data_IF_402610754618
#
_entry.id   IF_402610754618
#
_cell.length_a   1.000
_cell.length_b   1.000
_cell.length_c   1.000
_cell.angle_alpha   90.00
_cell.angle_beta   90.00
_cell.angle_gamma   90.00
#
_symmetry.space_group_name_H-M   'P 1'
#
loop_
_entity.id
_entity.type
_entity.pdbx_description
1 polymer ?
#
# COMPACT_ATOMS: atom_id res chain seq x y z
N UNK A 1 -53.56 10.39 -3.10
CA UNK A 1 -52.93 9.26 -2.85
C UNK A 1 -52.18 8.69 -1.75
N UNK A 2 -52.61 7.42 -1.19
CA UNK A 2 -52.63 7.06 0.14
C UNK A 2 -50.79 6.86 0.73
N UNK A 3 -49.91 7.70 1.20
CA UNK A 3 -48.57 7.25 1.60
C UNK A 3 -49.12 6.05 2.70
N UNK A 4 -48.58 4.43 2.00
CA UNK A 4 -48.91 3.42 2.78
C UNK A 4 -47.39 3.61 3.83
N UNK A 5 -47.35 3.67 4.98
CA UNK A 5 -46.19 3.38 5.78
C UNK A 5 -45.72 2.29 6.20
N UNK A 6 -44.71 1.78 5.94
CA UNK A 6 -44.31 0.68 6.42
C UNK A 6 -43.32 0.41 8.19
N UNK A 7 -43.93 -0.08 9.27
CA UNK A 7 -42.93 0.28 10.56
C UNK A 7 -41.83 -0.71 10.53
N UNK A 8 -40.84 -0.10 10.68
CA UNK A 8 -39.40 -0.42 10.55
C UNK A 8 -38.74 -1.00 11.85
N UNK A 9 -38.29 -1.75 12.24
CA UNK A 9 -37.71 -2.42 13.42
C UNK A 9 -36.16 -2.65 13.52
N UNK A 10 -35.60 -1.64 14.19
CA UNK A 10 -34.16 -1.88 13.90
C UNK A 10 -33.49 -3.04 15.89
N UNK A 11 -32.88 -4.42 15.08
CA UNK A 11 -32.59 -4.99 15.91
C UNK A 11 -30.99 -5.26 15.79
N UNK A 12 -30.67 -5.41 17.01
CA UNK A 12 -28.71 -4.90 16.90
C UNK A 12 -28.40 -6.54 17.55
N UNK A 13 -27.77 -7.17 16.27
CA UNK A 13 -27.01 -8.61 16.00
C UNK A 13 -26.40 -8.74 17.11
N UNK A 14 -25.76 -7.95 17.96
CA UNK A 14 -24.77 -8.12 19.05
C UNK A 14 -25.55 -8.68 20.58
N UNK A 15 -26.53 -7.82 20.40
CA UNK A 15 -27.41 -8.03 22.01
C UNK A 15 -28.63 -9.21 21.23
N UNK A 16 -28.88 -9.01 20.85
CA UNK A 16 -30.44 -9.76 20.46
C UNK A 16 -31.35 -8.52 20.34
N UNK A 17 -31.48 -7.44 20.55
CA UNK A 17 -32.38 -6.61 21.25
C UNK A 17 -32.57 -5.22 20.39
N UNK A 18 -33.93 -5.38 20.21
CA UNK A 18 -34.38 -4.51 19.35
C UNK A 18 -34.37 -2.73 20.43
N UNK A 19 -33.28 -1.54 19.17
CA UNK A 19 -33.34 -0.69 19.79
C UNK A 19 -34.16 0.70 20.00
N UNK A 20 -34.62 0.82 18.26
CA UNK A 20 -35.06 1.48 17.57
C UNK A 20 -36.15 1.35 16.64
N UNK A 21 -37.00 1.69 16.55
CA UNK A 21 -38.75 1.75 15.61
C UNK A 21 -38.43 3.07 14.74
N UNK A 22 -39.39 2.89 13.60
CA UNK A 22 -39.66 3.92 12.90
C UNK A 22 -41.10 4.09 12.08
N UNK A 23 -41.89 4.39 11.60
CA UNK A 23 -42.81 4.68 10.52
C UNK A 23 -41.87 5.12 9.25
N UNK A 24 -41.60 4.59 8.24
CA UNK A 24 -40.87 5.16 6.80
C UNK A 24 -42.18 5.21 5.63
N UNK A 25 -42.56 6.17 5.03
CA UNK A 25 -42.84 5.65 3.97
C UNK A 25 -42.46 4.81 2.82
N UNK A 26 -42.86 3.91 2.22
CA UNK A 26 -42.60 2.74 1.23
C UNK A 26 -41.48 3.61 0.31
N UNK A 27 -41.66 4.28 -0.16
CA UNK A 27 -40.81 5.45 -0.81
C UNK A 27 -39.38 5.63 -0.66
N UNK A 28 -39.16 5.43 0.49
CA UNK A 28 -37.58 5.85 1.29
C UNK A 28 -37.43 3.98 1.68
N UNK A 29 -37.84 3.37 1.30
CA UNK A 29 -37.07 2.33 1.59
C UNK A 29 -36.67 1.29 0.01
N UNK A 30 -35.54 0.48 0.26
CA UNK A 30 -35.00 0.36 -0.92
C UNK A 30 -36.10 -0.58 -1.89
N UNK A 31 -35.38 -0.91 -2.95
CA UNK A 31 -36.65 -2.38 -3.67
C UNK A 31 -36.11 -3.47 -3.17
N UNK A 32 -35.10 -4.14 -2.37
CA UNK A 32 -34.43 -4.82 -1.65
C UNK A 32 -33.29 -4.49 -1.09
N UNK A 33 -32.75 -5.85 -0.09
CA UNK A 33 -32.07 -5.37 1.00
C UNK A 33 -30.89 -6.61 0.79
N UNK A 34 -30.14 -6.71 -0.70
CA UNK A 34 -29.80 -7.62 -0.69
C UNK A 34 -28.37 -7.28 -0.93
N UNK A 35 -27.59 -5.49 -1.19
CA UNK A 35 -26.40 -5.33 -1.71
C UNK A 35 -26.29 -4.74 -0.19
N UNK A 36 -25.02 -4.71 0.35
CA UNK A 36 -24.45 -4.48 1.74
C UNK A 36 -25.02 -2.92 1.85
N UNK A 37 -25.99 -2.95 2.87
CA UNK A 37 -26.67 -1.36 3.16
C UNK A 37 -25.86 -0.87 4.23
N UNK A 38 -25.83 0.38 4.78
CA UNK A 38 -25.18 0.95 5.63
C UNK A 38 -26.22 2.47 5.71
N UNK A 39 -26.90 2.31 7.46
CA UNK A 39 -27.78 3.25 8.23
C UNK A 39 -26.93 3.89 8.93
N UNK A 40 -27.24 5.55 8.55
CA UNK A 40 -27.15 6.18 10.07
C UNK A 40 -28.26 6.78 10.67
N UNK A 41 -28.06 5.91 11.90
CA UNK A 41 -28.47 5.99 12.72
C UNK A 41 -28.72 7.21 13.87
N UNK A 42 -28.93 7.93 14.23
CA UNK A 42 -28.15 8.99 15.83
C UNK A 42 -26.89 9.39 15.37
N UNK A 43 -26.62 8.98 14.07
CA UNK A 43 -24.83 10.29 14.05
C UNK A 43 -24.02 8.84 14.23
N UNK A 44 -24.49 7.53 14.13
CA UNK A 44 -23.80 6.40 14.32
C UNK A 44 -24.22 5.44 12.86
N UNK A 45 -22.79 4.86 12.28
CA UNK A 45 -23.37 3.88 11.07
C UNK A 45 -23.64 2.55 11.73
N UNK A 46 -24.22 2.15 10.83
CA UNK A 46 -24.77 0.55 11.36
C UNK A 46 -25.07 -0.31 9.68
N UNK A 47 -24.32 -0.84 9.91
CA UNK A 47 -24.54 -2.18 8.50
C UNK A 47 -25.49 -3.31 9.00
N UNK A 48 -26.73 -3.03 7.69
CA UNK A 48 -27.55 -4.40 7.91
C UNK A 48 -27.11 -5.44 7.60
N UNK A 49 -26.84 -6.14 8.14
CA UNK A 49 -26.70 -7.62 8.04
C UNK A 49 -27.92 -8.67 7.42
N UNK A 50 -29.02 -8.47 7.58
CA UNK A 50 -29.84 -9.03 7.97
C UNK A 50 -31.64 -8.30 7.42
N UNK A 51 -32.49 -8.90 6.66
CA UNK A 51 -33.92 -8.11 6.51
C UNK A 51 -34.59 -8.73 6.67
N UNK A 52 -35.93 -8.86 7.21
CA UNK A 52 -37.22 -9.69 7.39
C UNK A 52 -38.15 -8.86 7.21
N UNK A 53 -38.73 -9.04 5.93
CA UNK A 53 -39.09 -9.88 4.94
C UNK A 53 -37.62 -8.62 3.86
N UNK A 54 -36.63 -9.38 2.98
CA UNK A 54 -35.92 -8.69 2.08
C UNK A 54 -36.59 -8.16 1.01
N UNK A 55 -37.82 -8.18 0.46
CA UNK A 55 -37.97 -7.52 -0.53
C UNK A 55 -39.58 -6.52 -0.48
N UNK A 56 -39.15 -5.55 -1.19
CA UNK A 56 -40.17 -4.60 -1.27
C UNK A 56 -42.00 -4.69 -1.05
N UNK A 57 -41.79 -5.05 -2.14
CA UNK A 57 -43.09 -6.14 -2.20
C UNK A 57 -43.75 -6.96 -0.95
N UNK A 58 -42.81 -7.54 -0.10
CA UNK A 58 -43.04 -8.15 0.96
C UNK A 58 -43.42 -7.07 1.95
N UNK A 59 -42.30 -6.07 2.32
CA UNK A 59 -42.51 -5.67 3.69
C UNK A 59 -43.78 -4.23 3.60
N UNK A 60 -44.35 -4.28 2.10
CA UNK A 60 -45.41 -3.37 1.69
C UNK A 60 -46.65 -4.25 2.05
N UNK A 61 -46.90 -5.29 1.84
CA UNK A 61 -47.78 -6.57 2.10
C UNK A 61 -48.16 -6.57 3.57
N UNK A 62 -47.29 -6.60 4.04
CA UNK A 62 -47.12 -6.91 5.73
C UNK A 62 -46.88 -6.17 6.26
N UNK A 63 -46.73 -4.90 6.00
CA UNK A 63 -46.90 -3.17 6.61
C UNK A 63 -45.53 -3.30 7.61
N UNK A 64 -44.73 -4.46 7.98
CA UNK A 64 -43.43 -4.38 9.09
C UNK A 64 -42.03 -4.81 8.21
N UNK A 65 -40.71 -4.13 8.75
CA UNK A 65 -39.56 -4.63 8.15
C UNK A 65 -38.74 -4.64 9.52
N UNK A 66 -38.04 -6.04 9.41
CA UNK A 66 -37.28 -5.77 10.51
C UNK A 66 -36.06 -5.92 10.19
N UNK A 67 -34.97 -5.04 10.62
CA UNK A 67 -34.02 -4.91 9.75
C UNK A 67 -32.67 -5.61 11.23
N UNK A 68 -31.51 -6.14 10.90
CA UNK A 68 -30.83 -6.47 11.93
C UNK A 68 -29.27 -6.34 11.48
N UNK A 69 -28.91 -5.19 12.70
CA UNK A 69 -28.04 -4.09 12.05
C UNK A 69 -27.21 -4.54 13.05
N UNK A 70 -25.79 -4.45 12.53
CA UNK A 70 -23.77 -4.52 13.56
C UNK A 70 -23.40 -3.19 13.42
N UNK A 71 -22.96 -2.48 14.47
CA UNK A 71 -23.14 -1.52 14.22
C UNK A 71 -21.05 -1.02 13.87
N UNK A 72 -21.23 0.03 12.82
CA UNK A 72 -20.41 0.02 12.09
C UNK A 72 -18.75 0.28 13.44
N UNK A 73 -17.56 0.13 13.73
CA UNK A 73 -16.89 0.50 14.68
C UNK A 73 -16.32 1.77 13.47
N UNK A 74 -16.58 3.41 14.16
CA UNK A 74 -16.04 4.47 14.03
C UNK A 74 -14.89 4.49 14.69
N UNK A 75 -13.59 4.14 13.92
CA UNK A 75 -12.37 4.52 14.87
C UNK A 75 -12.52 6.26 14.66
N UNK A 76 -11.97 7.18 15.72
CA UNK A 76 -11.28 8.62 15.79
C UNK A 76 -10.26 8.85 15.11
N UNK A 77 -10.93 9.31 13.88
CA UNK A 77 -9.32 9.57 12.62
C UNK A 77 -8.27 10.34 13.40
N UNK A 78 -8.34 10.76 14.83
CA UNK A 78 -6.97 10.62 15.41
C UNK A 78 -6.37 9.98 16.25
N UNK A 79 -7.21 8.67 16.23
CA UNK A 79 -6.65 7.67 16.48
C UNK A 79 -5.95 6.50 15.51
N UNK A 80 -6.14 6.87 14.43
CA UNK A 80 -5.93 6.04 13.10
C UNK A 80 -4.05 6.67 13.27
N UNK A 81 -3.80 5.99 13.23
CA UNK A 81 -2.01 5.57 13.24
C UNK A 81 -1.43 5.53 11.57
N UNK A 82 -0.68 5.98 11.45
CA UNK A 82 0.07 5.58 9.94
C UNK A 82 0.83 4.33 10.55
N UNK A 83 1.03 3.13 9.46
CA UNK A 83 1.44 2.12 9.26
C UNK A 83 2.80 1.81 9.01
N UNK A 84 3.35 3.18 8.36
CA UNK A 84 4.41 3.52 8.08
C UNK A 84 5.41 4.59 8.94
N UNK A 85 6.58 4.74 8.84
CA UNK A 85 7.28 6.16 9.34
C UNK A 85 7.56 6.99 8.23
N UNK A 86 7.35 6.98 6.91
CA UNK A 86 8.12 7.53 5.75
C UNK A 86 7.04 6.80 4.40
N UNK A 87 6.56 7.75 3.48
CA UNK A 87 6.44 7.42 2.22
C UNK A 87 7.30 8.65 1.43
N UNK A 88 7.38 8.43 -0.01
CA UNK A 88 8.05 9.60 -0.87
C UNK A 88 6.59 10.17 -1.60
N UNK A 89 6.43 11.74 -1.74
CA UNK A 89 5.98 12.16 -2.12
C UNK A 89 5.55 11.95 -3.41
N UNK A 90 6.66 11.60 -4.45
CA UNK A 90 6.60 11.56 -5.65
C UNK A 90 6.31 10.22 -6.12
N UNK A 91 5.08 9.72 -6.75
CA UNK A 91 4.42 8.19 -7.36
C UNK A 91 4.76 8.94 -8.65
N UNK A 92 5.06 7.45 -9.94
CA UNK A 92 5.19 7.89 -11.00
C UNK A 92 3.58 7.77 -11.44
N UNK A 93 3.86 8.50 -13.07
CA UNK A 93 2.62 8.42 -13.69
C UNK A 93 2.32 6.96 -13.76
N UNK A 94 0.91 6.82 -13.66
CA UNK A 94 0.13 5.26 -14.17
C UNK A 94 -0.22 5.83 -15.86
N UNK A 95 -0.44 5.00 -16.65
CA UNK A 95 -0.95 4.63 -17.79
C UNK A 95 -2.49 4.14 -17.62
N UNK A 96 -3.59 4.83 -17.64
CA UNK A 96 -4.91 4.57 -17.12
C UNK A 96 -5.61 3.65 -18.07
N UNK A 97 -5.18 3.60 -19.62
CA UNK A 97 -5.62 2.86 -20.62
C UNK A 97 -4.93 1.56 -20.29
N UNK A 98 -3.78 1.55 -19.90
CA UNK A 98 -2.90 -0.08 -19.98
C UNK A 98 -4.05 -0.82 -19.51
N UNK A 99 -4.29 -2.01 -19.69
CA UNK A 99 -5.15 -3.24 -19.89
C UNK A 99 -4.25 -3.71 -18.69
N UNK A 100 -4.88 -3.74 -17.45
CA UNK A 100 -4.46 -5.18 -16.25
C UNK A 100 -4.06 -6.18 -16.82
N UNK A 101 -2.91 -6.15 -15.94
CA UNK A 101 -2.41 -7.51 -16.62
C UNK A 101 -1.74 -8.32 -15.60
N UNK A 102 -1.87 -9.79 -15.41
CA UNK A 102 -1.97 -10.74 -14.33
C UNK A 102 -0.63 -10.76 -13.87
N UNK A 103 0.39 -11.03 -15.18
CA UNK A 103 1.78 -10.48 -14.72
C UNK A 103 2.73 -8.65 -14.70
N UNK A 104 1.68 -8.47 -14.29
CA UNK A 104 2.50 -6.75 -13.75
C UNK A 104 2.62 -7.07 -12.20
N UNK A 105 3.95 -6.34 -11.56
CA UNK A 105 3.88 -6.74 -10.48
C UNK A 105 3.11 -5.43 -9.51
N UNK A 106 2.76 -6.16 -8.82
CA UNK A 106 1.67 -5.11 -7.98
C UNK A 106 2.18 -4.79 -7.00
N UNK A 107 1.99 -3.46 -6.01
CA UNK A 107 3.03 -3.19 -4.77
C UNK A 107 1.93 -2.24 -4.41
N UNK A 108 1.59 -2.14 -3.15
CA UNK A 108 0.81 -1.09 -2.20
C UNK A 108 1.77 0.86 -3.10
N UNK A 109 1.30 1.55 -3.14
CA UNK A 109 1.53 2.66 -3.23
C UNK A 109 2.60 3.38 -2.42
N UNK A 110 2.23 2.89 -1.08
CA UNK A 110 3.45 3.68 0.13
C UNK A 110 4.42 2.80 -0.24
N UNK A 111 4.33 1.14 -0.78
CA UNK A 111 5.84 0.74 -0.81
C UNK A 111 6.62 1.14 -1.87
N UNK A 112 6.02 1.97 -2.41
CA UNK A 112 6.67 2.94 -3.53
C UNK A 112 8.55 3.55 -3.18
N UNK A 113 9.38 2.96 -3.52
CA UNK A 113 10.90 3.27 -3.20
C UNK A 113 11.25 3.45 -1.75
N UNK A 114 10.71 2.15 -0.71
CA UNK A 114 10.74 2.26 0.60
C UNK A 114 12.28 1.55 0.96
N UNK A 115 12.41 0.60 -0.32
CA UNK A 115 14.05 0.01 -0.57
C UNK A 115 14.77 0.41 -1.67
N UNK A 116 15.61 1.83 -2.15
CA UNK A 116 15.72 2.07 -3.57
C UNK A 116 17.06 2.26 -3.51
N UNK A 117 17.83 2.10 -4.57
CA UNK A 117 19.22 2.77 -5.24
C UNK A 117 19.41 4.16 -4.92
N UNK A 118 20.17 4.79 -4.38
CA UNK A 118 20.28 6.05 -4.39
C UNK A 118 21.96 6.08 -4.59
N UNK A 119 22.05 7.39 -5.52
CA UNK A 119 23.59 7.44 -5.74
C UNK A 119 24.08 8.29 -4.39
N UNK A 120 25.03 8.49 -4.29
CA UNK A 120 26.48 9.27 -3.62
C UNK A 120 25.93 10.96 -3.74
N UNK A 121 25.93 11.31 -4.76
CA UNK A 121 25.48 12.51 -5.30
C UNK A 121 24.76 13.12 -4.16
N UNK A 122 23.51 12.28 -3.93
CA UNK A 122 22.09 12.69 -2.65
C UNK A 122 23.48 12.81 -1.43
N UNK A 123 24.30 12.33 -0.79
CA UNK A 123 24.48 11.63 0.19
C UNK A 123 24.20 12.89 1.33
N UNK A 124 23.69 14.02 1.37
CA UNK A 124 23.19 15.08 2.24
C UNK A 124 22.04 15.20 2.48
N UNK A 125 20.79 15.36 1.08
CA UNK A 125 20.08 15.07 0.95
C UNK A 125 19.18 13.60 1.60
N UNK A 126 19.98 12.54 1.61
CA UNK A 126 19.44 11.50 2.04
C UNK A 126 20.05 11.13 3.84
N UNK A 127 21.06 12.32 4.47
CA UNK A 127 21.05 12.20 5.53
C UNK A 127 20.41 13.17 6.40
N UNK A 128 19.88 14.29 5.54
CA UNK A 128 18.70 15.47 5.91
C UNK A 128 17.56 13.98 6.42
N UNK A 129 17.15 13.42 4.84
CA UNK A 129 15.65 12.60 5.30
C UNK A 129 16.01 11.45 6.20
N UNK A 130 17.05 10.77 6.46
CA UNK A 130 16.90 9.97 7.62
C UNK A 130 17.23 10.73 9.22
N UNK A 131 17.54 11.81 9.20
CA UNK A 131 17.20 12.33 10.59
C UNK A 131 15.85 12.73 10.86
N UNK A 132 14.72 13.34 10.00
CA UNK A 132 13.78 13.33 9.92
C UNK A 132 13.05 11.77 10.09
N UNK A 133 13.25 11.25 9.19
CA UNK A 133 12.93 9.87 9.58
C UNK A 133 13.11 8.88 11.23
N UNK A 134 13.72 9.62 11.39
CA UNK A 134 14.51 8.93 13.12
C UNK A 134 13.67 9.90 13.59
N UNK A 135 13.58 10.92 13.72
CA UNK A 135 12.60 11.54 14.83
C UNK A 135 11.16 11.15 14.52
N UNK A 136 10.80 10.74 13.65
CA UNK A 136 9.48 10.12 13.63
C UNK A 136 9.32 8.75 14.57
N UNK A 137 10.34 8.11 14.17
CA UNK A 137 10.37 6.96 15.17
C UNK A 137 10.30 7.56 16.65
N UNK A 138 11.12 8.00 17.15
CA UNK A 138 11.46 8.58 18.47
C UNK A 138 10.15 9.56 18.94
N UNK A 139 9.63 10.16 18.24
CA UNK A 139 8.63 10.89 18.73
C UNK A 139 6.88 10.29 18.63
N UNK A 140 6.82 9.64 17.44
CA UNK A 140 6.11 9.56 17.26
C UNK A 140 5.29 8.27 17.20
N UNK A 141 6.27 7.29 17.62
CA UNK A 141 5.64 5.67 17.65
C UNK A 141 4.70 5.61 18.63
N UNK A 142 3.63 5.05 18.41
CA UNK A 142 2.69 4.05 19.74
C UNK A 142 2.34 2.99 19.31
N UNK A 143 2.54 1.73 20.04
CA UNK A 143 2.71 0.52 20.30
C UNK A 143 2.64 -0.45 19.17
N UNK A 144 1.73 0.20 18.01
CA UNK A 144 1.17 -0.97 16.34
C UNK A 144 1.58 0.07 15.10
N UNK A 145 1.71 1.59 15.76
CA UNK A 145 1.84 2.54 14.21
C UNK A 145 2.63 3.79 14.44
N UNK A 146 2.25 4.92 13.71
CA UNK A 146 2.96 6.08 14.31
C UNK A 146 1.72 7.41 14.30
N UNK A 147 2.38 8.53 14.62
CA UNK A 147 0.73 9.34 14.74
C UNK A 147 1.11 10.15 13.65
N UNK A 148 2.55 10.69 13.13
CA UNK A 148 2.94 11.01 11.96
C UNK A 148 3.67 10.24 11.34
N UNK A 149 3.82 10.96 9.73
CA UNK A 149 4.96 10.32 9.14
C UNK A 149 6.01 11.36 8.51
N UNK A 150 7.12 11.20 8.03
CA UNK A 150 7.81 12.00 7.35
C UNK A 150 7.72 12.11 5.68
N UNK A 151 7.06 12.86 5.02
CA UNK A 151 7.08 12.41 3.38
C UNK A 151 8.50 12.77 3.44
N UNK A 152 9.27 12.54 2.01
CA UNK A 152 10.05 12.61 1.35
C UNK A 152 9.88 13.29 0.02
N UNK A 153 10.50 13.89 -0.32
CA UNK A 153 10.98 14.81 -1.63
C UNK A 153 12.21 15.72 -1.82
N UNK A 154 13.49 15.38 -1.11
CA UNK A 154 14.46 15.93 -1.63
C UNK A 154 15.15 15.32 -2.35
N UNK A 155 14.70 14.32 -2.70
CA UNK A 155 15.33 12.96 -3.61
C UNK A 155 14.66 12.37 -4.74
N UNK A 156 14.29 13.76 -5.66
CA UNK A 156 13.89 13.39 -6.79
C UNK A 156 14.04 12.60 -7.70
N UNK A 157 15.66 12.03 -8.06
CA UNK A 157 16.20 11.48 -9.06
C UNK A 157 17.19 10.70 -8.31
N UNK A 158 16.56 9.51 -7.55
CA UNK A 158 17.36 8.95 -7.22
C UNK A 158 19.02 8.27 -7.63
N UNK A 159 18.67 7.91 -8.73
CA UNK A 159 20.23 7.43 -9.87
C UNK A 159 20.79 8.67 -10.72
N UNK A 160 20.67 10.53 -10.13
CA UNK A 160 20.99 11.03 -10.98
C UNK A 160 22.38 10.92 -11.09
N UNK A 161 23.60 11.00 -12.09
CA UNK A 161 24.72 10.49 -12.54
C UNK A 161 24.92 9.26 -12.27
N UNK A 162 24.59 8.52 -12.21
CA UNK A 162 24.74 6.76 -12.00
C UNK A 162 25.39 6.14 -13.72
N UNK A 163 24.33 6.63 -14.18
CA UNK A 163 24.34 6.23 -15.61
C UNK A 163 24.31 4.78 -15.75
N UNK A 164 23.06 4.35 -15.14
CA UNK A 164 23.23 2.71 -14.77
C UNK A 164 21.76 2.22 -15.71
N UNK A 165 22.34 1.56 -16.76
CA UNK A 165 21.49 0.71 -17.73
C UNK A 165 20.58 -0.27 -17.04
N UNK A 166 19.65 -0.31 -17.49
CA UNK A 166 18.58 -1.17 -16.93
C UNK A 166 19.11 -2.96 -17.21
N UNK A 167 19.72 -2.83 -18.44
CA UNK A 167 20.03 -4.35 -19.31
C UNK A 167 21.61 -5.02 -17.93
N UNK A 168 22.56 -3.74 -17.53
CA UNK A 168 23.47 -3.79 -16.67
C UNK A 168 22.80 -4.68 -15.54
N UNK A 169 21.86 -4.66 -14.71
CA UNK A 169 20.93 -4.75 -13.78
C UNK A 169 20.49 -6.05 -13.92
N UNK A 170 19.58 -6.25 -14.83
CA UNK A 170 19.30 -7.74 -15.73
C UNK A 170 20.45 -8.57 -16.26
N UNK A 171 21.33 -8.29 -16.34
CA UNK A 171 22.59 -9.13 -16.11
C UNK A 171 23.69 -9.49 -15.13
N UNK A 172 23.43 -8.94 -14.01
CA UNK A 172 23.52 -9.47 -12.78
C UNK A 172 23.39 -10.52 -12.16
N UNK A 173 22.17 -11.32 -12.56
CA UNK A 173 21.96 -12.61 -11.48
C UNK A 173 21.05 -12.75 -12.94
N UNK A 174 21.10 -14.35 -12.93
CA UNK A 174 19.90 -15.40 -13.29
C UNK A 174 18.45 -14.67 -13.25
N UNK A 175 17.79 -14.60 -14.01
CA UNK A 175 15.98 -14.05 -13.76
C UNK A 175 15.03 -14.92 -13.75
N UNK A 176 14.32 -15.59 -13.22
CA UNK A 176 13.16 -16.48 -12.69
C UNK A 176 11.92 -15.65 -13.05
N UNK A 177 11.47 -15.07 -13.12
CA UNK A 177 10.44 -13.96 -12.95
C UNK A 177 10.87 -13.08 -13.93
N UNK A 178 9.62 -12.91 -14.75
CA UNK A 178 10.30 -11.45 -15.39
C UNK A 178 8.16 -10.83 -15.33
N UNK A 179 8.10 -9.76 -14.97
CA UNK A 179 7.02 -9.27 -15.42
C UNK A 179 6.94 -8.04 -16.42
N UNK A 180 5.31 -7.78 -16.86
CA UNK A 180 5.21 -7.15 -18.08
C UNK A 180 5.30 -5.49 -17.64
N UNK A 181 5.49 -5.27 -16.51
CA UNK A 181 5.84 -4.41 -15.42
C UNK A 181 5.14 -4.16 -13.88
N UNK A 182 5.10 -2.48 -13.70
CA UNK A 182 4.61 -2.60 -12.32
C UNK A 182 2.94 -1.66 -11.80
N UNK A 183 2.49 -1.99 -11.20
CA UNK A 183 1.11 -1.54 -11.06
C UNK A 183 0.67 -1.05 -9.76
N UNK A 184 -0.16 0.05 -9.39
CA UNK A 184 -0.11 -0.09 -7.84
C UNK A 184 -1.34 -0.40 -7.34
N UNK A 185 -1.93 -1.42 -6.21
CA UNK A 185 -3.26 -1.56 -5.77
C UNK A 185 -4.28 -1.06 -5.85
N UNK A 186 -4.65 0.51 -5.58
CA UNK A 186 -5.33 1.15 -5.49
C UNK A 186 -5.67 1.61 -6.77
N UNK A 187 -4.96 1.24 -8.34
CA UNK A 187 -4.69 2.13 -9.44
C UNK A 187 -5.15 0.70 -10.23
N UNK A 188 -6.36 0.71 -11.75
CA UNK A 188 -5.90 -0.06 -12.47
C UNK A 188 -4.90 -0.60 -13.52
N UNK A 189 -4.51 1.09 -13.81
CA UNK A 189 -3.60 0.79 -14.76
C UNK A 189 -2.22 0.51 -14.32
N UNK A 190 -1.13 0.92 -15.11
CA UNK A 190 -0.12 0.14 -14.84
C UNK A 190 0.96 1.80 -15.11
N UNK A 191 2.02 1.22 -14.25
CA UNK A 191 3.06 2.52 -13.98
C UNK A 191 3.72 2.92 -15.74
N UNK A 192 3.30 3.71 -15.91
CA UNK A 192 4.71 4.30 -17.37
C UNK A 192 6.32 3.86 -17.13
N UNK A 193 6.33 3.76 -18.43
CA UNK A 193 8.00 2.97 -18.15
C UNK A 193 8.67 2.35 -17.29
N UNK A 194 7.68 1.36 -16.73
CA UNK A 194 8.16 0.53 -15.37
C UNK A 194 9.13 -0.67 -15.92
N UNK A 195 9.67 -1.24 -14.71
CA UNK A 195 9.82 -2.72 -15.41
C UNK A 195 10.09 -3.40 -13.82
N UNK A 196 9.56 -4.51 -13.95
CA UNK A 196 10.05 -5.54 -12.76
C UNK A 196 10.67 -7.32 -13.22
N UNK A 197 11.60 -7.51 -12.28
CA UNK A 197 11.86 -9.12 -12.60
C UNK A 197 12.53 -9.79 -11.24
N UNK A 198 12.16 -10.85 -10.91
CA UNK A 198 12.60 -11.44 -10.18
C UNK A 198 13.61 -12.71 -10.20
N UNK A 199 14.68 -12.06 -9.21
CA UNK A 199 15.84 -13.19 -9.54
C UNK A 199 15.78 -14.83 -9.06
N UNK A 200 17.18 -15.81 -9.44
CA UNK A 200 16.57 -17.06 -9.09
C UNK A 200 16.48 -16.89 -7.07
N UNK A 201 16.91 -16.71 -6.54
CA UNK A 201 17.32 -15.76 -5.15
C UNK A 201 16.26 -15.60 -4.57
N UNK A 202 15.01 -14.92 -5.51
CA UNK A 202 14.50 -14.41 -4.89
C UNK A 202 13.72 -12.65 -4.92
N UNK A 203 15.12 -12.18 -4.91
CA UNK A 203 14.96 -11.16 -5.29
C UNK A 203 14.14 -10.01 -6.58
N UNK A 204 13.46 -9.03 -5.61
CA UNK A 204 12.32 -8.24 -6.71
C UNK A 204 13.35 -7.27 -7.60
N UNK A 205 13.71 -6.81 -8.41
CA UNK A 205 13.85 -5.76 -8.87
C UNK A 205 12.94 -5.04 -9.39
N UNK A 206 12.92 -3.50 -9.35
CA UNK A 206 11.63 -2.53 -9.73
C UNK A 206 11.98 -1.21 -9.92
N UNK A 207 11.05 -0.87 -11.11
CA UNK A 207 11.80 0.81 -11.02
C UNK A 207 11.11 1.35 -12.23
N UNK A 208 11.60 2.49 -12.98
CA UNK A 208 11.47 2.75 -14.32
C UNK A 208 12.64 3.36 -14.97
N UNK A 209 12.39 3.05 -16.00
CA UNK A 209 13.64 3.67 -16.92
C UNK A 209 13.15 5.00 -17.82
N UNK A 210 14.23 5.70 -18.73
CA UNK A 210 13.92 6.62 -19.64
C UNK A 210 15.02 5.98 -20.48
N UNK A 211 14.35 5.40 -22.10
CA UNK A 211 15.29 4.93 -22.91
C UNK A 211 16.00 3.94 -22.68
N UNK A 212 15.75 2.67 -21.23
CA UNK A 212 16.59 2.18 -20.54
C UNK A 212 17.81 2.40 -20.06
N UNK A 213 17.66 3.07 -19.72
CA UNK A 213 18.68 4.16 -18.43
C UNK A 213 17.72 4.31 -17.19
N UNK A 214 17.80 3.79 -16.60
CA UNK A 214 17.47 3.54 -14.87
C UNK A 214 17.15 5.21 -14.08
N UNK A 215 16.00 5.48 -14.16
CA UNK A 215 15.39 6.34 -13.34
C UNK A 215 15.36 6.28 -11.57
N UNK A 216 14.40 5.13 -11.01
CA UNK A 216 14.30 4.86 -10.18
C UNK A 216 15.08 3.30 -10.20
N UNK A 217 15.49 2.50 -9.15
CA UNK A 217 16.12 1.16 -8.99
C UNK A 217 15.41 0.70 -7.73
N UNK A 218 14.34 -0.22 -6.95
CA UNK A 218 14.01 -0.81 -6.09
C UNK A 218 14.32 -1.92 -5.99
N UNK A 219 14.22 -2.23 -4.70
CA UNK A 219 14.55 -3.58 -4.63
C UNK A 219 13.40 -4.63 -3.33
N UNK A 220 12.54 -5.62 -3.57
CA UNK A 220 12.37 -6.35 -2.61
C UNK A 220 13.07 -7.59 -2.09
N UNK A 221 13.10 -8.14 -1.36
CA UNK A 221 13.92 -9.25 -0.85
C UNK A 221 13.05 -9.62 0.42
N UNK A 222 13.22 -11.30 0.88
CA UNK A 222 12.48 -11.38 1.64
C UNK A 222 14.49 -12.38 2.76
N UNK A 223 14.21 -11.90 4.05
CA UNK A 223 15.16 -12.61 5.15
C UNK A 223 15.38 -14.33 4.51
N UNK A 224 16.96 -14.55 4.47
CA UNK A 224 17.18 -15.63 4.53
C UNK A 224 16.96 -16.78 3.23
N UNK A 225 16.62 -16.26 2.19
CA UNK A 225 16.32 -16.68 1.05
C UNK A 225 17.29 -16.52 -0.13
N UNK A 226 18.19 -15.29 -0.14
CA UNK A 226 19.03 -14.56 -1.51
C UNK A 226 20.75 -15.34 -0.93
N UNK A 227 21.16 -16.06 -2.04
CA UNK A 227 22.25 -16.56 -2.43
C UNK A 227 22.99 -15.34 -2.23
N UNK A 228 24.57 -16.02 -1.69
CA UNK A 228 25.59 -15.18 -1.45
C UNK A 228 25.98 -14.40 -2.88
N UNK A 229 25.74 -14.95 -4.00
CA UNK A 229 26.20 -14.74 -5.38
C UNK A 229 25.33 -13.72 -5.75
N UNK A 230 23.98 -13.83 -5.36
CA UNK A 230 23.13 -12.35 -5.71
C UNK A 230 24.20 -11.07 -4.52
N UNK A 231 23.84 -11.73 -3.79
CA UNK A 231 24.20 -10.49 -2.36
C UNK A 231 25.43 -9.84 -3.13
N UNK A 232 26.56 -10.43 -3.57
CA UNK A 232 27.55 -10.02 -3.77
C UNK A 232 27.22 -9.39 -5.57
N UNK A 233 26.77 -9.67 -6.07
CA UNK A 233 26.24 -8.85 -7.04
C UNK A 233 25.49 -7.23 -6.93
N UNK A 234 24.66 -7.43 -6.18
CA UNK A 234 24.71 -6.42 -5.71
C UNK A 234 25.45 -4.95 -5.13
N UNK A 235 26.42 -5.96 -3.62
CA UNK A 235 27.67 -5.02 -3.55
C UNK A 235 28.43 -4.53 -4.58
N UNK A 236 28.86 -5.34 -5.85
CA UNK A 236 29.40 -4.75 -7.08
C UNK A 236 28.86 -3.50 -7.56
N UNK A 237 27.73 -3.36 -7.83
CA UNK A 237 26.77 -3.04 -8.42
C UNK A 237 26.80 -1.41 -7.93
N UNK A 238 26.47 -1.96 -6.28
CA UNK A 238 26.25 -0.39 -5.55
C UNK A 238 28.01 0.06 -5.46
N UNK A 239 29.30 -0.57 -5.66
CA UNK A 239 30.67 -0.31 -6.00
C UNK A 239 30.99 0.59 -6.94
N UNK A 240 30.42 -0.02 -8.27
CA UNK A 240 30.89 0.31 -9.64
C UNK A 240 30.01 1.88 -10.04
N UNK A 241 29.01 1.91 -9.49
CA UNK A 241 27.87 3.17 -9.94
C UNK A 241 28.24 4.22 -8.83
N UNK A 242 28.79 4.25 -7.75
CA UNK A 242 28.79 4.99 -6.30
C UNK A 242 27.25 5.02 -5.70
N UNK A 243 26.91 3.68 -5.80
CA UNK A 243 25.28 3.97 -4.94
C UNK A 243 25.35 3.52 -3.32
N UNK A 244 24.26 3.72 -2.57
CA UNK A 244 24.09 3.37 -1.37
C UNK A 244 22.12 2.38 -1.56
N UNK A 245 22.59 1.27 -1.06
CA UNK A 245 21.30 0.92 -0.80
C UNK A 245 20.61 1.27 0.38
N UNK A 246 19.07 2.01 0.37
CA UNK A 246 18.61 2.65 1.39
C UNK A 246 17.24 1.97 1.82
N UNK A 247 17.08 1.23 2.85
CA UNK A 247 15.86 0.60 3.60
C UNK A 247 15.34 2.12 4.58
N UNK A 248 14.28 2.89 4.36
CA UNK A 248 13.70 4.27 4.45
C UNK A 248 13.40 3.86 6.16
N UNK A 249 12.31 3.17 5.90
CA UNK A 249 11.28 2.68 6.74
C UNK A 249 11.98 2.48 7.90
N UNK A 250 13.44 1.30 7.81
CA UNK A 250 14.56 1.12 9.29
C UNK A 250 15.16 1.87 9.64
N UNK A 251 15.71 2.69 8.91
CA UNK A 251 16.92 3.88 8.76
C UNK A 251 18.41 3.28 8.90
N UNK A 252 17.92 1.71 7.57
CA UNK A 252 19.12 1.06 7.32
C UNK A 252 19.72 1.69 5.85
N UNK A 253 21.00 1.79 5.86
CA UNK A 253 21.75 2.33 5.01
C UNK A 253 22.85 1.26 4.29
N UNK A 254 23.03 0.32 3.08
CA UNK A 254 23.77 -0.37 2.57
C UNK A 254 25.14 0.05 1.61
N UNK A 255 26.23 0.46 1.93
CA UNK A 255 27.31 0.88 1.65
C UNK A 255 28.30 -0.24 1.16
N UNK A 256 28.91 -0.55 -0.20
CA UNK A 256 29.71 -1.79 -0.71
C UNK A 256 31.30 -1.78 0.23
N UNK A 257 31.63 -0.52 0.73
CA UNK A 257 32.68 -0.70 1.87
C UNK A 257 32.16 -1.04 3.27
N UNK A 258 31.16 -1.45 3.60
CA UNK A 258 30.43 -1.97 5.15
C UNK A 258 31.10 -3.41 5.27
N UNK A 259 32.05 -3.73 6.08
CA UNK A 259 32.22 -5.09 7.00
C UNK A 259 31.04 -5.83 7.17
N UNK A 260 31.48 -6.97 6.64
CA UNK A 260 30.80 -7.82 6.75
C UNK A 260 29.01 -7.64 5.67
N UNK A 261 29.83 -7.12 4.68
CA UNK A 261 28.45 -6.91 4.02
C UNK A 261 27.41 -7.73 3.58
N UNK A 262 27.47 -9.03 3.69
CA UNK A 262 26.44 -10.38 3.12
C UNK A 262 25.56 -10.38 4.56
N UNK A 263 25.97 -9.85 5.94
CA UNK A 263 25.23 -9.89 7.27
C UNK A 263 24.61 -8.49 6.97
N UNK A 264 25.80 -7.26 6.62
CA UNK A 264 24.27 -5.97 6.62
C UNK A 264 23.15 -5.88 5.76
N UNK A 265 23.14 -6.68 4.38
CA UNK A 265 22.28 -6.91 3.46
C UNK A 265 21.42 -7.56 4.58
N UNK A 266 21.30 -8.97 4.46
CA UNK A 266 20.55 -9.75 5.30
C UNK A 266 19.87 -8.75 6.12
N UNK A 267 20.38 -7.34 7.08
CA UNK A 267 19.57 -7.06 8.04
C UNK A 267 18.66 -5.71 7.48
N UNK A 268 19.17 -5.45 5.98
CA UNK A 268 19.06 -4.02 5.17
C UNK A 268 17.73 -4.93 5.14
N UNK A 269 17.64 -5.98 4.75
CA UNK A 269 16.19 -6.37 3.67
C UNK A 269 15.23 -6.96 4.39
N UNK A 270 14.97 -7.07 5.89
CA UNK A 270 14.73 -7.47 6.98
C UNK A 270 13.32 -6.26 6.81
#
# INVERSE_FOLDING_TARGET
>A
MSNTTVRVEFMNVSTGSLFGICDLPTENLPEAFDAPTTLSIQGEEWKVVEAEPQAKDSFKKTGRLRLHLTRVPSADPSEVLYSLPTVTRQLPLVDQNAASNPRDLEIHEDDWRQMEFVSLVHAEAMERCLNEIRRVHMENWKRVGWTKMHIREEIQYPLKGAGLFLDEVKGMCPINKRFNGLRFESSPGRVTDSFAFTTGGGMTFYGRTDDGILRELCLMAKRFETPAAEVTAVQKLLQRHNLVLVNWCRLQTLRWDMPNFPSEFAYTVL
#
